data_IF_142629497987
#
_entry.id   IF_142629497987
#
_cell.length_a   1.000
_cell.length_b   1.000
_cell.length_c   1.000
_cell.angle_alpha   90.00
_cell.angle_beta   90.00
_cell.angle_gamma   90.00
#
_symmetry.space_group_name_H-M   'P 1'
#
loop_
_entity.id
_entity.type
_entity.pdbx_description
1 polymer ?
#
# COMPACT_ATOMS: atom_id res chain seq x y z
N UNK A 1 -1.71 -20.45 2.27
CA UNK A 1 -2.71 -20.40 1.31
C UNK A 1 -3.17 -18.87 0.71
N UNK A 2 -3.23 -18.58 -0.42
CA UNK A 2 -3.78 -17.05 -0.81
C UNK A 2 -5.32 -17.15 -0.60
N UNK A 3 -5.73 -15.93 -0.36
CA UNK A 3 -7.08 -15.36 -0.54
C UNK A 3 -7.53 -15.38 -2.22
N UNK A 4 -8.26 -15.97 -3.16
CA UNK A 4 -8.60 -15.98 -4.28
C UNK A 4 -9.98 -15.30 -4.28
N UNK A 5 -10.01 -14.18 -5.33
CA UNK A 5 -11.36 -13.59 -5.02
C UNK A 5 -11.30 -12.11 -6.27
N UNK A 6 -12.25 -11.95 -6.73
CA UNK A 6 -12.03 -10.96 -7.60
C UNK A 6 -11.94 -9.55 -7.24
N UNK A 7 -12.28 -9.66 -5.82
CA UNK A 7 -12.65 -8.31 -5.29
C UNK A 7 -12.21 -8.65 -3.65
N UNK A 8 -11.08 -7.97 -2.69
CA UNK A 8 -11.20 -7.60 -1.47
C UNK A 8 -10.94 -6.50 -0.57
N UNK A 9 -11.57 -6.68 -0.09
CA UNK A 9 -11.47 -5.35 1.14
C UNK A 9 -11.26 -5.38 2.29
N UNK A 10 -9.66 -4.96 3.01
CA UNK A 10 -9.49 -4.80 4.20
C UNK A 10 -9.57 -4.08 4.74
N UNK A 11 -10.60 -3.69 6.03
CA UNK A 11 -10.70 -2.43 6.64
C UNK A 11 -10.31 -2.64 8.17
N UNK A 12 -9.53 -1.57 8.48
CA UNK A 12 -8.87 -1.92 10.29
C UNK A 12 -9.30 -0.22 10.67
N UNK A 13 -9.89 -0.43 11.96
CA UNK A 13 -10.39 0.22 12.88
C UNK A 13 -10.29 0.33 14.18
N UNK A 14 -9.17 1.03 14.33
CA UNK A 14 -8.85 1.41 15.84
C UNK A 14 -8.46 -0.03 16.40
N UNK A 15 -7.69 -0.60 15.75
CA UNK A 15 -7.22 -1.56 16.46
C UNK A 15 -5.32 -1.34 16.46
N UNK A 16 -4.74 -2.81 17.42
CA UNK A 16 -3.30 -2.65 17.61
C UNK A 16 -3.26 -4.04 16.95
N UNK A 17 -1.35 -4.49 16.41
CA UNK A 17 -1.15 -5.53 16.35
C UNK A 17 -0.69 -5.81 14.83
N UNK A 18 -1.09 -6.67 14.22
CA UNK A 18 -0.61 -7.04 12.74
C UNK A 18 -1.54 -7.85 12.14
N UNK A 19 -1.77 -7.80 10.95
CA UNK A 19 -1.87 -8.33 10.22
C UNK A 19 -0.90 -8.84 8.78
N UNK A 20 -1.62 -10.24 8.28
CA UNK A 20 -0.20 -10.59 7.20
C UNK A 20 -1.17 -11.36 6.31
N UNK A 21 -1.19 -10.96 5.10
CA UNK A 21 -2.19 -12.14 4.39
C UNK A 21 -1.96 -12.12 2.76
N UNK A 22 -2.40 -13.29 2.42
CA UNK A 22 -1.97 -13.44 0.73
C UNK A 22 -2.54 -13.42 -0.02
N UNK A 23 -2.78 -12.88 -0.89
CA UNK A 23 -3.79 -12.81 -1.81
C UNK A 23 -3.17 -12.79 -3.47
N UNK A 24 -4.83 -13.47 -4.26
CA UNK A 24 -4.43 -13.11 -5.47
C UNK A 24 -5.91 -13.19 -6.03
N UNK A 25 -5.78 -12.01 -6.66
CA UNK A 25 -7.35 -10.94 -6.94
C UNK A 25 -6.99 -10.15 -8.01
N UNK A 26 -8.08 -9.77 -8.44
CA UNK A 26 -8.39 -7.98 -9.49
C UNK A 26 -8.06 -7.22 -8.56
N UNK A 27 -9.08 -6.94 -7.65
CA UNK A 27 -8.85 -5.83 -6.77
C UNK A 27 -8.46 -6.13 -5.75
N UNK A 28 -7.63 -5.37 -4.91
CA UNK A 28 -7.55 -5.23 -3.37
C UNK A 28 -7.48 -4.17 -3.16
N UNK A 29 -8.77 -3.66 -1.57
CA UNK A 29 -8.30 -2.49 -0.90
C UNK A 29 -7.97 -2.69 0.40
N UNK A 30 -7.34 -2.01 0.78
CA UNK A 30 -6.29 -1.84 2.09
C UNK A 30 -6.71 -0.88 3.10
N UNK A 31 -7.64 -0.65 3.63
CA UNK A 31 -7.98 1.01 4.17
C UNK A 31 -7.63 0.49 5.55
N UNK A 32 -6.62 1.36 6.02
CA UNK A 32 -6.27 1.81 7.85
C UNK A 32 -6.96 2.77 8.20
N UNK A 33 -7.81 2.90 9.22
CA UNK A 33 -8.66 4.54 9.81
C UNK A 33 -7.85 4.76 11.07
N UNK A 34 -7.25 3.96 11.73
CA UNK A 34 -7.28 4.52 13.22
C UNK A 34 -6.38 3.49 13.91
N UNK A 35 -5.28 3.69 14.47
CA UNK A 35 -4.48 3.33 15.66
C UNK A 35 -3.11 2.48 14.98
N UNK A 36 -3.37 1.18 15.39
CA UNK A 36 -1.72 1.07 15.33
C UNK A 36 -1.44 -0.19 14.65
N UNK A 37 -1.84 -0.99 13.69
CA UNK A 37 -2.26 -2.37 13.43
C UNK A 37 -0.96 -2.23 11.98
N UNK A 38 -0.36 -3.11 12.05
CA UNK A 38 0.83 -3.10 10.65
C UNK A 38 0.05 -4.48 9.77
N UNK A 39 -0.03 -4.17 8.80
CA UNK A 39 -0.18 -4.47 7.27
C UNK A 39 0.64 -5.61 6.74
N UNK A 40 0.51 -6.46 5.93
CA UNK A 40 1.47 -6.71 5.16
C UNK A 40 0.69 -7.65 4.43
N UNK A 41 0.84 -7.42 3.18
CA UNK A 41 -0.18 -8.39 1.95
C UNK A 41 1.16 -8.94 1.11
N UNK A 42 1.10 -10.11 0.32
CA UNK A 42 1.88 -10.56 -0.65
C UNK A 42 1.13 -11.10 -1.62
N UNK A 43 1.57 -11.79 -2.74
CA UNK A 43 0.79 -12.46 -3.54
C UNK A 43 0.71 -11.15 -4.85
N UNK A 44 -0.44 -11.12 -5.49
CA UNK A 44 -1.22 -10.67 -7.11
C UNK A 44 -1.91 -10.04 -6.54
N UNK A 45 -2.32 -9.15 -6.96
CA UNK A 45 -3.64 -7.89 -7.66
C UNK A 45 -3.01 -7.10 -8.99
N UNK A 46 -4.29 -7.05 -9.86
CA UNK A 46 -4.52 -6.35 -10.84
C UNK A 46 -4.03 -4.92 -10.20
N UNK A 47 -5.08 -4.82 -9.53
CA UNK A 47 -5.21 -3.05 -8.68
C UNK A 47 -5.36 -2.73 -7.67
N UNK A 48 -4.76 -2.14 -6.89
CA UNK A 48 -4.78 -1.91 -5.55
C UNK A 48 -4.89 -0.51 -5.30
N UNK A 49 -6.19 -0.12 -4.02
CA UNK A 49 -6.15 1.08 -3.26
C UNK A 49 -5.50 0.71 -2.20
N UNK A 50 -4.98 1.86 -1.50
CA UNK A 50 -4.23 1.57 -0.34
C UNK A 50 -4.83 3.27 0.85
N UNK A 51 -5.43 3.07 1.70
CA UNK A 51 -5.82 4.26 2.34
C UNK A 51 -5.00 3.99 3.70
N UNK A 52 -4.21 4.81 4.02
CA UNK A 52 -3.59 4.62 5.29
C UNK A 52 -3.39 6.10 5.87
N UNK A 53 -4.72 5.83 7.02
CA UNK A 53 -4.66 6.83 7.88
C UNK A 53 -4.73 6.38 9.22
N UNK A 54 -3.48 5.39 9.59
CA UNK A 54 -3.19 4.72 10.87
C UNK A 54 -1.58 4.56 11.27
N UNK A 55 -0.68 4.87 12.43
CA UNK A 55 0.12 5.24 12.75
C UNK A 55 1.08 4.03 12.14
N UNK A 56 0.67 2.96 11.80
CA UNK A 56 1.35 1.59 11.73
C UNK A 56 2.21 1.43 10.03
N UNK A 57 2.90 0.66 9.69
CA UNK A 57 3.09 1.02 8.13
C UNK A 57 2.20 0.06 7.44
N UNK A 58 1.57 0.07 6.51
CA UNK A 58 1.03 -1.04 5.36
C UNK A 58 1.91 -1.59 4.18
N UNK A 59 2.64 -2.49 4.77
CA UNK A 59 3.24 -3.28 3.66
C UNK A 59 3.32 -4.13 2.89
N UNK A 60 2.91 -3.58 0.99
CA UNK A 60 2.46 -4.35 -0.03
C UNK A 60 3.77 -4.41 -1.35
N UNK A 61 5.10 -4.37 -0.41
CA UNK A 61 6.58 -4.32 -1.03
C UNK A 61 6.48 -5.72 -2.24
N UNK A 62 6.04 -7.14 -1.48
CA UNK A 62 5.80 -8.15 -1.83
C UNK A 62 4.57 -8.51 -2.84
N UNK A 63 3.61 -7.76 -2.98
CA UNK A 63 2.84 -8.02 -3.47
C UNK A 63 2.41 -7.21 -5.00
N UNK A 64 2.66 -7.88 -5.90
CA UNK A 64 3.19 -7.33 -7.53
C UNK A 64 1.52 -6.69 -7.68
N UNK A 65 1.22 -5.40 -8.18
CA UNK A 65 0.23 -4.95 -8.76
C UNK A 65 0.59 -4.36 -10.35
N UNK A 66 -0.51 -4.48 -11.13
CA UNK A 66 -0.08 -3.30 -12.40
C UNK A 66 -0.77 -2.03 -12.10
N UNK A 67 -1.49 -1.64 -11.38
CA UNK A 67 -1.73 -0.40 -11.01
C UNK A 67 -2.33 -0.34 -9.55
N UNK A 68 -1.76 1.22 -9.13
CA UNK A 68 -1.77 1.27 -7.70
C UNK A 68 -2.25 2.66 -7.24
N UNK A 69 -2.98 2.65 -6.48
CA UNK A 69 -3.48 4.18 -5.15
C UNK A 69 -2.85 4.28 -4.07
N UNK A 70 -2.22 5.20 -3.76
CA UNK A 70 -1.50 5.26 -2.24
C UNK A 70 -2.32 6.54 -1.61
N UNK A 71 -3.00 6.43 -0.66
CA UNK A 71 -3.55 7.88 -0.05
C UNK A 71 -2.88 7.59 1.34
N UNK A 72 -1.88 8.72 1.67
CA UNK A 72 -1.54 8.60 2.72
C UNK A 72 -1.57 9.37 3.62
N UNK A 73 -2.23 9.52 4.70
CA UNK A 73 -3.34 10.52 5.60
C UNK A 73 -2.56 10.53 7.15
N UNK A 74 -1.33 9.67 7.51
CA UNK A 74 -1.18 9.58 8.38
C UNK A 74 0.52 9.83 8.67
N UNK A 75 1.04 9.50 9.68
CA UNK A 75 2.51 9.45 10.00
C UNK A 75 2.75 8.06 9.76
N UNK A 76 2.19 6.77 9.33
CA UNK A 76 2.60 6.00 9.12
C UNK A 76 3.05 5.62 7.86
N UNK A 77 3.59 4.33 7.28
CA UNK A 77 4.82 4.70 6.11
C UNK A 77 3.83 3.54 5.34
N UNK A 78 3.61 3.85 3.81
CA UNK A 78 3.53 2.57 2.69
C UNK A 78 4.37 2.33 1.54
N UNK A 79 4.37 1.00 2.11
CA UNK A 79 5.13 -0.07 0.66
C UNK A 79 4.48 -0.30 -0.03
N UNK A 80 5.02 -0.34 -1.33
CA UNK A 80 4.00 -0.47 -2.66
C UNK A 80 4.65 -1.16 -4.05
N UNK A 81 4.08 -1.45 -4.77
CA UNK A 81 5.00 -2.15 -6.16
C UNK A 81 4.17 -2.01 -7.09
N UNK A 82 4.28 -1.50 -7.88
CA UNK A 82 3.54 -1.32 -9.03
C UNK A 82 4.19 -1.65 -10.65
N UNK A 83 3.95 -2.09 -11.73
CA UNK A 83 4.32 -2.02 -12.87
C UNK A 83 4.22 -1.07 -13.96
N UNK A 84 2.68 -0.79 -13.65
CA UNK A 84 2.35 0.00 -14.67
C UNK A 84 2.44 1.63 -14.36
N UNK A 85 1.23 1.76 -13.88
CA UNK A 85 0.86 3.27 -13.49
C UNK A 85 0.96 3.44 -11.70
N UNK A 86 1.39 4.42 -11.10
CA UNK A 86 0.92 4.66 -9.28
C UNK A 86 0.38 5.54 -9.22
N UNK A 87 -0.43 6.27 -8.60
CA UNK A 87 -0.95 7.96 -8.24
C UNK A 87 -0.51 7.47 -6.58
N UNK A 88 -0.18 8.56 -6.37
CA UNK A 88 -0.22 9.06 -4.67
C UNK A 88 -0.46 9.92 -3.87
N UNK A 89 -0.87 9.82 -2.93
CA UNK A 89 -1.72 11.65 -2.38
C UNK A 89 -1.10 11.18 -1.03
N UNK A 90 0.10 12.14 -0.81
CA UNK A 90 0.42 12.40 0.84
C UNK A 90 -0.11 13.79 1.12
N UNK A 91 -0.73 13.49 2.57
CA UNK A 91 -1.69 14.60 3.08
C UNK A 91 -0.70 15.25 4.28
N UNK A 92 0.11 14.27 5.59
CA UNK A 92 0.54 14.57 6.36
C UNK A 92 2.17 14.39 6.41
N UNK A 93 2.76 13.45 7.01
CA UNK A 93 4.22 13.28 7.54
C UNK A 93 4.65 11.74 6.76
N UNK A 94 3.92 10.74 6.87
CA UNK A 94 4.53 9.47 6.50
C UNK A 94 4.74 9.15 4.99
N UNK A 95 5.56 8.49 4.76
CA UNK A 95 6.29 8.03 3.44
C UNK A 95 5.57 7.33 2.30
N UNK A 96 6.02 7.44 1.54
CA UNK A 96 5.61 6.04 0.43
C UNK A 96 6.81 5.56 -0.56
N UNK A 97 7.04 4.48 -0.28
CA UNK A 97 8.44 3.69 -0.51
C UNK A 97 7.76 3.11 -2.23
N UNK A 98 8.50 2.58 -2.67
CA UNK A 98 7.66 2.29 -4.20
C UNK A 98 8.94 1.63 -4.94
N UNK A 99 8.17 0.87 -5.65
CA UNK A 99 8.70 -1.09 -6.02
C UNK A 99 7.90 -0.70 -7.65
N UNK A 100 8.86 -1.21 -8.39
CA UNK A 100 8.67 -2.24 -9.62
C UNK A 100 8.55 -0.93 -11.13
N UNK A 101 8.97 0.17 -10.89
CA UNK A 101 9.32 0.65 -11.94
C UNK A 101 7.89 1.37 -12.75
N UNK A 102 6.70 1.71 -12.01
CA UNK A 102 5.48 2.41 -12.36
C UNK A 102 6.21 3.72 -12.56
N UNK A 103 5.10 4.20 -13.79
CA UNK A 103 4.71 5.90 -13.74
C UNK A 103 4.48 6.22 -12.75
N UNK A 104 4.79 7.31 -12.03
CA UNK A 104 4.10 7.80 -10.91
C UNK A 104 3.37 9.28 -11.07
N UNK A 105 2.29 9.39 -10.68
CA UNK A 105 1.78 10.85 -10.09
C UNK A 105 1.40 11.29 -8.94
N UNK A 106 1.71 12.27 -8.58
CA UNK A 106 1.67 12.63 -7.05
C UNK A 106 0.61 13.89 -6.87
N UNK A 107 0.18 14.16 -5.76
CA UNK A 107 -0.10 15.53 -5.05
C UNK A 107 0.45 15.54 -3.77
N UNK A 108 0.77 16.18 -3.26
CA UNK A 108 1.17 16.09 -1.79
C UNK A 108 0.94 17.55 -1.14
N UNK A 109 0.24 17.76 0.14
CA UNK A 109 -0.06 18.63 0.71
C UNK A 109 0.54 18.72 2.26
N UNK A 110 1.25 17.68 2.41
CA UNK A 110 1.93 16.97 3.72
C UNK A 110 3.68 17.12 3.39
N UNK A 111 3.98 16.96 4.42
CA UNK A 111 5.59 17.03 4.29
C UNK A 111 6.19 15.52 4.18
N UNK A 112 5.32 14.26 4.24
CA UNK A 112 6.03 12.89 3.94
C UNK A 112 6.41 12.87 2.57
N UNK A 113 7.64 11.92 2.00
CA UNK A 113 8.01 11.92 0.89
C UNK A 113 8.32 10.69 0.13
N UNK A 114 8.14 10.50 -0.95
CA UNK A 114 8.09 9.29 -2.15
C UNK A 114 9.85 8.93 -2.78
N UNK A 115 9.87 7.41 -2.13
CA UNK A 115 11.23 7.25 -2.40
C UNK A 115 11.07 6.43 -3.61
N UNK A 116 11.57 6.30 -4.34
CA UNK A 116 11.78 5.10 -5.36
C UNK A 116 13.07 4.22 -5.30
N UNK A 117 12.74 2.89 -5.28
CA UNK A 117 13.58 1.65 -4.41
C UNK A 117 14.15 1.09 -5.68
N UNK A 118 13.37 1.25 -7.13
CA UNK A 118 13.55 0.11 -8.00
C UNK A 118 13.46 -1.36 -7.71
N UNK A 119 13.69 -2.53 -8.51
CA UNK A 119 13.08 -3.46 -8.52
C UNK A 119 13.91 -4.50 -7.74
N UNK A 120 15.56 -3.90 -7.58
CA UNK A 120 16.21 -5.17 -6.43
C UNK A 120 15.65 -5.34 -5.15
N UNK A 121 14.94 -4.42 -4.65
CA UNK A 121 14.07 -4.47 -3.42
C UNK A 121 13.58 -6.00 -3.06
N UNK A 122 13.26 -6.60 -4.09
CA UNK A 122 12.82 -8.32 -3.86
C UNK A 122 13.59 -9.59 -3.67
N UNK A 123 15.08 -9.25 -4.40
CA UNK A 123 15.90 -10.19 -4.27
C UNK A 123 16.34 -10.50 -2.90
#
# INVERSE_FOLDING_TARGET
>A
NAFEADSLNIEINDAAGSVFVKVNCQFLSIIGHTGATDVTAEGNADEIYIYNASYAPINTELLTTRIASVHNNSSGDTYVRATERLNTTIEEDGDIYIYGGATIRGTQTGSGQVFIMGDQAML
#
